data_IF_233754416376
#
_entry.id   IF_233754416376
#
_cell.length_a   1.000
_cell.length_b   1.000
_cell.length_c   1.000
_cell.angle_alpha   90.00
_cell.angle_beta   90.00
_cell.angle_gamma   90.00
#
_symmetry.space_group_name_H-M   'P 1'
#
loop_
_entity.id
_entity.type
_entity.pdbx_description
1 polymer ?
#
# COMPACT_ATOMS: atom_id res chain seq x y z
N UNK A 1 -1.99 -40.98 -16.02
CA UNK A 1 -3.35 -39.83 -15.03
C UNK A 1 -2.42 -39.81 -13.83
N UNK A 2 -1.91 -38.56 -14.04
CA UNK A 2 -1.93 -38.03 -12.32
C UNK A 2 -3.82 -38.19 -11.47
N UNK A 3 -3.92 -38.57 -10.41
CA UNK A 3 -5.33 -38.34 -9.81
C UNK A 3 -5.00 -37.05 -9.62
N UNK A 4 -6.20 -36.35 -10.27
CA UNK A 4 -6.73 -35.02 -9.80
C UNK A 4 -6.85 -34.81 -7.95
N UNK A 5 -6.33 -33.50 -7.48
CA UNK A 5 -6.53 -33.82 -5.81
C UNK A 5 -7.61 -33.50 -5.65
N UNK A 6 -8.52 -34.30 -5.55
CA UNK A 6 -9.72 -34.27 -4.55
C UNK A 6 -9.74 -33.06 -3.65
N UNK A 7 -9.46 -31.59 -3.90
CA UNK A 7 -9.37 -30.26 -3.04
C UNK A 7 -11.06 -30.48 -2.65
N UNK A 8 -11.59 -30.15 -1.41
CA UNK A 8 -12.78 -30.39 -1.15
C UNK A 8 -12.99 -28.81 -0.80
N UNK A 9 -13.31 -27.96 -1.73
CA UNK A 9 -13.15 -26.68 -1.63
C UNK A 9 -15.00 -25.89 -0.67
N UNK A 10 -14.62 -25.48 -0.24
CA UNK A 10 -15.34 -24.57 0.79
C UNK A 10 -15.96 -23.40 0.34
N UNK A 11 -16.51 -23.21 -0.79
CA UNK A 11 -16.92 -21.78 -1.70
C UNK A 11 -18.31 -21.49 -0.79
N UNK A 12 -18.19 -19.96 -1.89
CA UNK A 12 -19.04 -19.36 -1.05
C UNK A 12 -20.62 -19.27 -1.37
N UNK A 13 -21.15 -19.69 -0.72
CA UNK A 13 -23.18 -20.10 -0.93
C UNK A 13 -23.48 -19.23 -2.45
N UNK A 14 -22.76 -18.00 -2.10
CA UNK A 14 -23.77 -17.50 -3.36
C UNK A 14 -22.83 -17.57 -4.31
N UNK A 15 -21.90 -18.26 -4.62
CA UNK A 15 -21.01 -18.22 -5.88
C UNK A 15 -21.83 -19.61 -6.50
N UNK A 16 -22.38 -20.64 -5.63
CA UNK A 16 -22.80 -21.73 -5.60
C UNK A 16 -24.45 -21.33 -6.15
N UNK A 17 -25.06 -20.49 -5.41
CA UNK A 17 -26.21 -19.88 -6.25
C UNK A 17 -26.08 -18.80 -7.50
N UNK A 18 -24.94 -18.37 -7.19
CA UNK A 18 -24.80 -17.19 -9.08
C UNK A 18 -24.70 -18.40 -9.88
N UNK A 19 -24.04 -19.55 -9.72
CA UNK A 19 -23.63 -20.63 -10.71
C UNK A 19 -24.79 -21.57 -11.06
N UNK A 20 -26.05 -21.92 -10.26
CA UNK A 20 -27.15 -22.58 -10.72
C UNK A 20 -27.96 -21.67 -11.72
N UNK A 21 -28.17 -20.21 -11.62
CA UNK A 21 -28.82 -19.40 -11.93
C UNK A 21 -28.33 -19.04 -13.54
N UNK A 22 -26.79 -19.16 -13.40
CA UNK A 22 -26.82 -19.13 -14.94
C UNK A 22 -26.75 -20.52 -15.86
N UNK A 23 -26.48 -21.50 -15.34
CA UNK A 23 -26.90 -23.15 -15.25
C UNK A 23 -27.74 -22.94 -16.24
N UNK A 24 -29.39 -22.55 -15.18
CA UNK A 24 -30.61 -22.80 -15.52
C UNK A 24 -30.41 -22.07 -16.77
N UNK A 25 -29.94 -21.31 -17.15
CA UNK A 25 -30.31 -20.18 -18.65
C UNK A 25 -29.45 -20.78 -19.47
N UNK A 26 -28.66 -21.87 -19.09
CA UNK A 26 -27.22 -22.40 -20.51
C UNK A 26 -26.09 -21.85 -20.41
N UNK A 27 -26.08 -20.90 -19.58
CA UNK A 27 -24.48 -20.26 -19.58
C UNK A 27 -23.44 -20.89 -18.63
N UNK A 28 -21.94 -20.92 -18.96
CA UNK A 28 -21.10 -21.30 -17.77
C UNK A 28 -20.66 -20.32 -17.01
N UNK A 29 -20.24 -20.46 -15.78
CA UNK A 29 -19.94 -19.62 -14.71
C UNK A 29 -18.51 -19.93 -14.22
N UNK A 30 -17.53 -18.97 -14.22
CA UNK A 30 -16.35 -19.73 -13.23
C UNK A 30 -15.81 -18.64 -12.70
N UNK A 31 -15.62 -18.79 -11.48
CA UNK A 31 -14.95 -18.09 -10.60
C UNK A 31 -13.50 -18.36 -10.99
N UNK A 32 -12.74 -16.27 -10.67
CA UNK A 32 -11.41 -17.23 -11.16
C UNK A 32 -10.68 -15.82 -10.77
N UNK A 33 -9.53 -15.99 -11.03
CA UNK A 33 -8.45 -15.08 -10.45
C UNK A 33 -7.79 -15.04 -8.78
N UNK A 34 -8.03 -13.94 -8.20
CA UNK A 34 -8.04 -13.68 -6.53
C UNK A 34 -8.55 -14.60 -5.70
N UNK A 35 -9.73 -14.58 -5.90
CA UNK A 35 -10.39 -15.62 -5.36
C UNK A 35 -10.72 -16.80 -5.30
N UNK A 36 -9.87 -17.49 -6.49
CA UNK A 36 -9.50 -18.16 -6.53
C UNK A 36 -7.98 -19.30 -5.96
N UNK A 37 -7.01 -18.41 -6.33
CA UNK A 37 -5.97 -18.15 -5.04
C UNK A 37 -5.87 -17.91 -3.94
N UNK A 38 -6.96 -17.32 -3.38
CA UNK A 38 -6.89 -17.37 -2.32
C UNK A 38 -7.36 -18.54 -1.53
N UNK A 39 -8.70 -18.77 -2.15
CA UNK A 39 -9.54 -20.07 -1.65
C UNK A 39 -8.06 -21.45 -1.84
N UNK A 40 -7.24 -21.67 -2.11
CA UNK A 40 -5.85 -22.31 -2.53
C UNK A 40 -5.18 -21.96 -0.95
N UNK A 41 -5.30 -20.91 -0.48
CA UNK A 41 -4.09 -20.70 0.34
C UNK A 41 -5.09 -20.36 1.83
N UNK A 42 -6.77 -20.88 1.69
CA UNK A 42 -7.24 -21.02 2.78
C UNK A 42 -7.49 -19.67 3.19
N UNK A 43 -7.53 -18.56 2.47
CA UNK A 43 -7.95 -16.94 2.76
C UNK A 43 -9.41 -17.09 2.46
N UNK A 44 -10.09 -16.34 2.85
CA UNK A 44 -11.63 -15.42 2.40
C UNK A 44 -11.27 -14.48 1.70
N UNK A 45 -12.32 -14.23 0.94
CA UNK A 45 -12.20 -13.03 -0.18
C UNK A 45 -14.07 -12.40 -0.08
N UNK A 46 -13.95 -11.62 0.48
CA UNK A 46 -15.78 -11.03 0.56
C UNK A 46 -15.84 -10.01 -1.40
N UNK A 47 -14.92 -10.26 -2.08
CA UNK A 47 -14.86 -9.63 -3.36
C UNK A 47 -14.48 -11.11 -4.75
N UNK A 48 -15.71 -11.36 -4.69
CA UNK A 48 -15.84 -12.53 -5.74
C UNK A 48 -16.00 -12.25 -7.98
N UNK A 49 -14.90 -12.15 -7.75
CA UNK A 49 -14.82 -12.46 -9.92
C UNK A 49 -15.29 -13.66 -11.02
N UNK A 50 -15.77 -13.10 -11.30
CA UNK A 50 -15.99 -14.39 -12.42
C UNK A 50 -15.89 -14.40 -13.43
N UNK A 51 -15.78 -15.26 -14.87
CA UNK A 51 -16.05 -15.55 -15.83
C UNK A 51 -17.01 -16.00 -16.28
N UNK A 52 -17.72 -16.01 -17.93
CA UNK A 52 -18.89 -16.37 -18.26
C UNK A 52 -19.21 -16.54 -19.84
N UNK A 53 -19.54 -17.41 -20.63
CA UNK A 53 -20.06 -17.50 -22.07
C UNK A 53 -21.10 -16.37 -22.00
N UNK A 54 -21.74 -16.25 -21.11
CA UNK A 54 -22.70 -15.04 -21.23
C UNK A 54 -22.34 -13.34 -21.69
N UNK A 55 -22.74 -12.99 -22.84
CA UNK A 55 -22.79 -11.57 -23.11
C UNK A 55 -23.58 -10.78 -21.98
N UNK A 56 -23.07 -9.30 -21.75
CA UNK A 56 -23.61 -8.09 -20.38
C UNK A 56 -25.19 -8.24 -20.72
N UNK A 57 -25.94 -8.38 -22.08
CA UNK A 57 -27.49 -8.37 -21.80
C UNK A 57 -27.74 -9.54 -21.86
N UNK A 58 -27.55 -10.90 -21.70
CA UNK A 58 -27.86 -12.04 -21.40
C UNK A 58 -28.20 -12.06 -20.00
N UNK A 59 -26.73 -11.67 -19.41
CA UNK A 59 -26.60 -11.98 -17.56
C UNK A 59 -27.22 -10.97 -16.77
N UNK A 60 -27.28 -9.76 -17.48
CA UNK A 60 -28.51 -8.42 -16.36
C UNK A 60 -29.34 -9.00 -15.95
N UNK A 61 -30.15 -9.65 -16.09
CA UNK A 61 -30.76 -10.02 -15.44
C UNK A 61 -30.93 -10.86 -14.52
N UNK A 62 -29.98 -12.15 -14.88
CA UNK A 62 -29.51 -12.80 -13.80
C UNK A 62 -28.80 -12.14 -12.36
N UNK A 63 -27.94 -11.14 -13.18
CA UNK A 63 -27.36 -10.32 -12.01
C UNK A 63 -28.44 -9.43 -10.88
N UNK A 64 -29.28 -8.82 -12.04
CA UNK A 64 -30.07 -8.15 -10.95
C UNK A 64 -31.14 -8.65 -9.80
N UNK A 65 -31.28 -10.11 -10.73
CA UNK A 65 -32.83 -10.40 -9.67
C UNK A 65 -31.24 -11.30 -8.47
N UNK A 66 -29.97 -11.58 -8.60
CA UNK A 66 -29.38 -12.02 -7.51
C UNK A 66 -28.83 -11.21 -6.88
N UNK A 67 -28.49 -9.64 -7.52
CA UNK A 67 -27.89 -8.28 -6.38
C UNK A 67 -28.80 -7.58 -5.76
N UNK A 68 -30.09 -8.11 -4.63
CA UNK A 68 -30.85 -7.52 -3.90
C UNK A 68 -30.71 -6.04 -3.32
N UNK A 69 -28.97 -5.83 -3.11
CA UNK A 69 -28.63 -5.12 -2.45
C UNK A 69 -28.47 -4.02 -3.13
N UNK A 70 -27.60 -3.99 -4.14
CA UNK A 70 -26.54 -3.16 -5.48
C UNK A 70 -26.40 -3.62 -6.69
N UNK A 71 -26.34 -3.44 -7.39
CA UNK A 71 -26.11 -3.13 -8.91
C UNK A 71 -25.58 -2.10 -9.56
N UNK A 72 -24.20 -2.00 -10.66
CA UNK A 72 -23.78 -1.41 -11.42
C UNK A 72 -22.98 -2.19 -12.28
N UNK A 73 -23.30 -1.26 -13.30
CA UNK A 73 -22.71 -1.55 -14.82
C UNK A 73 -21.54 -0.64 -15.79
N UNK A 74 -20.90 0.35 -14.66
CA UNK A 74 -19.42 0.91 -15.03
C UNK A 74 -18.51 0.13 -15.91
N UNK A 75 -18.09 -1.38 -15.33
CA UNK A 75 -17.91 -1.92 -16.76
C UNK A 75 -18.35 -2.40 -17.77
N UNK A 76 -19.73 -2.69 -18.11
CA UNK A 76 -20.20 -2.87 -19.47
C UNK A 76 -19.20 -2.67 -20.69
N UNK A 77 -18.78 -1.70 -20.88
CA UNK A 77 -17.97 -1.18 -22.15
C UNK A 77 -17.18 -2.38 -22.16
N UNK A 78 -16.66 -3.06 -21.23
CA UNK A 78 -15.27 -3.73 -21.07
C UNK A 78 -15.85 -5.71 -20.79
N UNK A 79 -17.43 -5.66 -20.92
CA UNK A 79 -17.91 -6.83 -20.90
C UNK A 79 -18.48 -7.19 -19.35
N UNK A 80 -18.17 -6.22 -18.28
CA UNK A 80 -18.05 -6.34 -17.06
C UNK A 80 -19.63 -5.97 -16.29
N UNK A 81 -20.17 -6.77 -15.56
CA UNK A 81 -21.53 -6.01 -14.72
C UNK A 81 -20.93 -6.82 -12.88
N UNK A 82 -21.39 -5.86 -12.18
CA UNK A 82 -21.41 -5.87 -10.61
C UNK A 82 -22.78 -6.57 -9.98
N UNK A 83 -22.89 -7.12 -8.79
CA UNK A 83 -23.74 -6.82 -8.37
C UNK A 83 -22.99 -6.91 -6.64
N UNK A 84 -24.04 -6.41 -5.36
CA UNK A 84 -23.79 -6.83 -3.95
C UNK A 84 -24.92 -7.02 -3.84
N UNK A 85 -24.14 -7.99 -2.35
CA UNK A 85 -25.82 -8.59 -1.71
C UNK A 85 -25.01 -8.61 -0.30
N UNK A 86 -26.15 -8.35 0.86
CA UNK A 86 -25.85 -8.41 2.52
C UNK A 86 -26.53 -9.48 2.78
N UNK A 87 -25.34 -9.94 3.44
CA UNK A 87 -25.93 -11.68 4.45
C UNK A 87 -26.40 -11.07 5.74
N UNK A 88 -27.15 -11.86 6.63
CA UNK A 88 -28.05 -11.48 7.59
C UNK A 88 -27.21 -11.01 8.89
N UNK A 89 -25.86 -11.41 8.81
CA UNK A 89 -24.58 -10.78 9.82
C UNK A 89 -24.85 -9.32 9.21
N UNK A 90 -24.76 -8.27 8.51
CA UNK A 90 -24.45 -7.59 7.98
C UNK A 90 -23.20 -7.51 6.74
N UNK A 91 -22.71 -8.82 6.41
CA UNK A 91 -21.40 -9.15 6.22
C UNK A 91 -21.90 -8.84 4.36
N UNK A 92 -21.33 -7.84 3.22
CA UNK A 92 -21.38 -7.75 2.23
C UNK A 92 -20.59 -8.47 1.24
N UNK A 93 -21.20 -8.87 0.47
CA UNK A 93 -20.45 -9.92 -0.64
C UNK A 93 -21.12 -8.88 -2.06
N UNK A 94 -19.39 -8.69 -2.67
CA UNK A 94 -19.42 -8.08 -4.19
C UNK A 94 -19.45 -9.58 -5.12
N UNK A 95 -20.24 -9.00 -6.29
CA UNK A 95 -19.73 -9.92 -7.63
C UNK A 95 -19.70 -9.41 -8.67
N UNK A 96 -18.09 -9.69 -9.25
CA UNK A 96 -18.35 -8.90 -10.65
C UNK A 96 -18.48 -10.03 -11.60
N UNK A 97 -18.89 -9.96 -12.79
CA UNK A 97 -19.18 -11.69 -13.81
C UNK A 97 -18.51 -10.67 -15.10
N UNK A 98 -17.30 -10.96 -15.88
CA UNK A 98 -17.23 -10.63 -17.12
C UNK A 98 -17.41 -11.88 -17.78
N UNK A 99 -18.29 -11.14 -19.09
CA UNK A 99 -17.58 -11.88 -20.00
C UNK A 99 -16.09 -12.80 -20.83
N UNK A 100 -16.50 -13.83 -21.02
CA UNK A 100 -14.72 -14.39 -21.62
C UNK A 100 -14.08 -13.44 -22.96
N UNK A 101 -13.06 -13.22 -22.82
CA UNK A 101 -12.18 -12.27 -23.45
C UNK A 101 -11.31 -12.71 -24.02
N UNK A 102 -11.00 -12.40 -25.28
CA UNK A 102 -9.23 -12.54 -26.28
C UNK A 102 -9.35 -11.10 -26.70
N UNK A 103 -7.81 -10.57 -25.96
CA UNK A 103 -7.31 -9.37 -26.19
C UNK A 103 -6.89 -9.03 -27.40
N UNK A 104 -7.67 -8.00 -28.42
CA UNK A 104 -7.12 -7.56 -29.55
C UNK A 104 -6.26 -6.11 -29.06
N UNK A 105 -5.25 -6.58 -29.26
CA UNK A 105 -3.78 -5.34 -28.95
C UNK A 105 -3.98 -4.49 -30.65
N UNK A 106 -3.75 -3.17 -29.88
CA UNK A 106 -3.36 -2.26 -31.17
C UNK A 106 -1.97 -2.02 -30.59
N UNK A 107 -1.21 -2.30 -31.13
CA UNK A 107 0.58 -1.62 -30.52
C UNK A 107 0.69 -0.01 -30.84
N UNK A 108 -0.24 0.70 -31.29
CA UNK A 108 -0.62 2.30 -31.52
C UNK A 108 -1.41 2.74 -30.46
N UNK A 109 -2.62 2.07 -29.96
CA UNK A 109 -3.94 2.60 -28.87
C UNK A 109 -3.04 2.01 -27.42
N UNK A 110 -3.71 3.01 -26.42
CA UNK A 110 -3.69 2.90 -25.47
C UNK A 110 -5.00 2.26 -24.19
N UNK A 111 -6.02 2.07 -25.53
CA UNK A 111 -7.45 1.18 -25.14
C UNK A 111 -7.63 0.32 -26.25
N UNK A 112 -7.00 -1.24 -25.01
CA UNK A 112 -8.11 -2.65 -26.01
C UNK A 112 -9.17 -2.48 -26.42
N UNK A 113 -9.05 -3.08 -27.58
CA UNK A 113 -10.75 -3.13 -28.01
C UNK A 113 -10.55 -4.68 -27.18
N UNK A 114 -12.04 -4.59 -26.83
CA UNK A 114 -12.49 -5.95 -26.43
C UNK A 114 -13.07 -6.71 -27.50
N UNK A 115 -11.89 -7.68 -27.85
CA UNK A 115 -12.48 -8.96 -28.46
C UNK A 115 -13.11 -9.89 -27.31
N UNK A 116 -14.88 -10.15 -27.29
CA UNK A 116 -15.06 -11.57 -26.53
C UNK A 116 -14.21 -12.65 -27.27
N UNK A 117 -14.22 -13.51 -25.96
CA UNK A 117 -13.83 -14.96 -25.90
C UNK A 117 -15.01 -15.92 -25.81
N UNK A 118 -14.25 -16.73 -26.60
CA UNK A 118 -15.19 -17.90 -26.52
C UNK A 118 -15.24 -19.05 -25.79
N UNK A 119 -13.57 -19.48 -25.02
CA UNK A 119 -13.50 -20.27 -24.17
C UNK A 119 -13.01 -19.70 -22.79
N UNK A 120 -13.06 -20.70 -21.73
CA UNK A 120 -12.54 -19.95 -20.46
C UNK A 120 -10.77 -20.15 -20.61
N UNK A 121 -10.45 -21.00 -20.84
CA UNK A 121 -8.85 -21.46 -21.65
C UNK A 121 -7.86 -20.14 -22.01
N UNK A 122 -8.88 -19.58 -22.67
CA UNK A 122 -8.81 -17.65 -23.57
C UNK A 122 -9.10 -16.86 -23.07
N UNK A 123 -9.57 -16.90 -21.48
CA UNK A 123 -9.61 -16.18 -20.81
C UNK A 123 -8.55 -16.34 -19.67
N UNK A 124 -8.21 -17.22 -19.51
CA UNK A 124 -7.02 -17.37 -18.24
C UNK A 124 -5.64 -16.74 -18.76
N UNK A 125 -5.73 -17.23 -20.45
CA UNK A 125 -4.21 -16.89 -21.02
C UNK A 125 -3.85 -15.86 -21.15
N UNK A 126 -4.75 -14.66 -20.53
CA UNK A 126 -4.51 -13.29 -20.69
C UNK A 126 -4.11 -12.49 -19.55
N UNK A 127 -4.30 -13.11 -18.13
CA UNK A 127 -4.40 -13.02 -17.17
C UNK A 127 -2.59 -12.41 -16.63
N UNK A 128 -2.39 -12.27 -15.81
CA UNK A 128 -1.18 -11.35 -15.28
C UNK A 128 -0.01 -12.13 -15.11
N UNK A 129 -0.70 -13.54 -14.12
CA UNK A 129 0.59 -14.72 -13.71
C UNK A 129 -0.84 -15.92 -13.46
N UNK A 130 0.18 -17.32 -13.61
CA UNK A 130 -0.41 -17.99 -13.22
C UNK A 130 -1.02 -18.76 -12.26
N UNK A 131 -0.48 -17.95 -11.04
CA UNK A 131 -1.19 -17.87 -10.07
C UNK A 131 -2.74 -17.33 -9.62
N UNK A 132 -3.12 -16.18 -10.50
CA UNK A 132 -4.14 -15.72 -10.97
C UNK A 132 -5.22 -16.23 -12.22
N UNK A 133 -4.95 -17.05 -12.91
CA UNK A 133 -4.86 -17.87 -14.10
C UNK A 133 -5.43 -18.93 -13.88
N UNK A 134 -6.42 -18.98 -13.15
CA UNK A 134 -6.83 -20.83 -12.11
C UNK A 134 -8.56 -20.17 -12.18
N UNK A 135 -9.08 -21.00 -12.61
CA UNK A 135 -10.44 -20.97 -12.37
C UNK A 135 -11.12 -22.30 -11.36
N UNK A 136 -12.51 -21.95 -11.21
CA UNK A 136 -13.55 -22.80 -10.43
C UNK A 136 -14.71 -22.87 -10.93
N UNK A 137 -15.25 -23.72 -12.09
CA UNK A 137 -16.63 -23.93 -12.36
C UNK A 137 -17.84 -23.61 -11.51
N UNK A 138 -18.78 -23.21 -11.38
CA UNK A 138 -19.91 -23.17 -10.88
C UNK A 138 -20.99 -23.42 -11.32
N UNK A 139 -21.73 -24.12 -10.58
CA UNK A 139 -22.14 -25.18 -9.44
C UNK A 139 -21.29 -26.23 -9.15
N UNK A 140 -20.64 -27.11 -10.34
CA UNK A 140 -20.01 -28.20 -10.57
C UNK A 140 -18.98 -28.32 -10.22
N UNK A 141 -18.26 -26.74 -9.73
CA UNK A 141 -16.91 -27.25 -8.84
C UNK A 141 -15.41 -27.95 -9.52
N UNK A 142 -15.78 -28.01 -10.63
CA UNK A 142 -14.47 -28.18 -11.51
C UNK A 142 -13.45 -27.43 -11.46
N UNK A 143 -12.41 -27.60 -11.05
CA UNK A 143 -11.22 -26.83 -11.42
C UNK A 143 -9.91 -27.27 -12.44
N UNK A 144 -10.02 -25.84 -12.91
CA UNK A 144 -9.06 -25.47 -14.23
C UNK A 144 -7.92 -25.14 -14.01
N UNK A 145 -7.20 -25.59 -14.19
CA UNK A 145 -5.76 -24.72 -14.33
C UNK A 145 -4.89 -24.99 -15.27
N UNK A 146 -4.91 -24.63 -16.71
CA UNK A 146 -4.37 -25.14 -17.86
C UNK A 146 -2.77 -24.37 -17.66
N UNK A 147 -2.68 -23.81 -16.71
CA UNK A 147 -0.90 -22.75 -16.74
C UNK A 147 -0.14 -23.85 -15.87
N UNK A 148 -0.44 -24.26 -14.96
CA UNK A 148 -0.03 -24.94 -13.78
C UNK A 148 0.37 -23.80 -12.71
N UNK A 149 -1.35 -22.96 -12.43
CA UNK A 149 -0.99 -22.26 -11.18
C UNK A 149 -0.76 -22.26 -10.06
N UNK A 150 -1.27 -23.73 -9.85
CA UNK A 150 -1.26 -24.13 -8.38
C UNK A 150 -0.27 -24.93 -7.98
N UNK A 151 0.77 -25.50 -8.74
CA UNK A 151 1.83 -25.89 -8.84
C UNK A 151 2.95 -24.20 -8.48
N UNK A 152 2.66 -23.29 -9.27
CA UNK A 152 3.50 -22.36 -8.56
C UNK A 152 3.30 -21.40 -7.62
N UNK A 153 1.55 -21.17 -7.36
CA UNK A 153 1.14 -20.95 -5.89
C UNK A 153 1.98 -22.11 -4.90
N UNK A 154 2.29 -22.92 -4.49
CA UNK A 154 2.47 -24.04 -4.24
C UNK A 154 4.23 -23.87 -3.76
N UNK A 155 4.67 -23.45 -4.51
CA UNK A 155 5.94 -22.77 -4.85
C UNK A 155 6.65 -21.50 -4.47
N UNK A 156 5.09 -20.57 -4.26
CA UNK A 156 5.63 -19.24 -4.51
C UNK A 156 6.15 -18.67 -5.44
N UNK A 157 5.68 -18.69 -6.47
CA UNK A 157 6.59 -18.49 -7.74
C UNK A 157 5.46 -17.62 -8.76
N UNK A 158 6.00 -16.01 -9.22
CA UNK A 158 4.64 -15.68 -9.99
C UNK A 158 5.73 -16.10 -11.43
N UNK A 159 4.99 -16.11 -12.41
CA UNK A 159 5.02 -16.45 -13.74
C UNK A 159 4.00 -16.13 -14.65
N UNK A 160 4.07 -16.05 -15.91
CA UNK A 160 3.24 -15.35 -16.82
C UNK A 160 2.42 -16.48 -17.98
N UNK A 161 0.87 -16.66 -17.93
CA UNK A 161 0.36 -17.58 -18.48
C UNK A 161 1.27 -18.25 -19.78
N UNK A 162 1.23 -17.17 -20.32
CA UNK A 162 2.27 -16.92 -21.71
C UNK A 162 3.53 -16.75 -21.82
N UNK A 163 3.95 -16.36 -23.05
CA UNK A 163 5.52 -15.71 -22.98
C UNK A 163 5.36 -13.76 -22.20
N UNK A 164 6.57 -13.82 -21.51
CA UNK A 164 6.49 -12.81 -20.58
C UNK A 164 6.78 -11.76 -21.31
N UNK A 165 7.30 -11.46 -22.46
CA UNK A 165 7.42 -10.24 -23.14
C UNK A 165 5.77 -10.15 -24.07
N UNK A 166 5.17 -10.93 -24.24
CA UNK A 166 3.69 -11.21 -25.08
C UNK A 166 3.15 -9.88 -23.69
N UNK A 167 2.95 -10.46 -22.44
CA UNK A 167 2.11 -10.60 -21.55
C UNK A 167 2.42 -9.04 -21.09
N UNK A 168 3.58 -8.34 -21.11
CA UNK A 168 3.97 -7.22 -20.89
C UNK A 168 4.03 -6.32 -21.32
N UNK A 169 4.00 -6.66 -23.21
CA UNK A 169 3.81 -5.87 -24.19
C UNK A 169 1.94 -5.39 -24.17
N UNK A 170 1.23 -6.27 -24.03
CA UNK A 170 -0.26 -6.50 -23.80
C UNK A 170 -0.35 -5.53 -22.71
N UNK A 171 -0.51 -5.61 -21.44
CA UNK A 171 -0.06 -4.60 -20.36
C UNK A 171 1.04 -4.31 -19.62
N UNK A 172 1.54 -3.16 -19.86
CA UNK A 172 3.00 -3.06 -18.90
C UNK A 172 2.62 -3.00 -17.56
N UNK A 173 1.70 -2.41 -17.34
CA UNK A 173 0.46 -2.78 -15.71
C UNK A 173 1.03 -3.75 -15.12
N UNK A 174 1.24 -5.35 -15.59
CA UNK A 174 1.68 -6.16 -14.70
C UNK A 174 2.99 -6.44 -14.63
N UNK A 175 3.54 -5.73 -14.59
CA UNK A 175 5.40 -5.86 -14.09
C UNK A 175 5.20 -5.06 -12.31
N UNK A 176 4.24 -3.74 -12.16
CA UNK A 176 4.16 -3.30 -10.96
C UNK A 176 3.43 -3.99 -10.15
N UNK A 177 2.37 -4.80 -10.65
CA UNK A 177 1.69 -6.02 -10.37
C UNK A 177 2.31 -7.22 -9.68
N UNK A 178 3.42 -7.38 -10.61
CA UNK A 178 4.51 -8.41 -10.03
C UNK A 178 5.02 -8.28 -8.61
N UNK A 179 5.48 -6.30 -8.70
CA UNK A 179 6.61 -5.82 -7.53
C UNK A 179 5.18 -6.07 -6.71
N UNK A 180 3.37 -5.79 -6.48
CA UNK A 180 3.23 -6.26 -5.18
C UNK A 180 2.71 -7.16 -5.00
N UNK A 181 2.82 -8.31 -5.76
CA UNK A 181 2.77 -9.38 -5.37
C UNK A 181 3.63 -10.40 -4.66
N UNK A 182 5.12 -9.71 -5.00
CA UNK A 182 5.95 -10.04 -4.16
C UNK A 182 5.98 -9.31 -2.79
N UNK A 183 5.80 -7.96 -2.16
CA UNK A 183 5.34 -7.76 -1.30
C UNK A 183 4.27 -8.18 -0.56
N UNK A 184 2.95 -8.92 -0.64
CA UNK A 184 1.62 -8.90 -0.88
C UNK A 184 1.65 -10.56 -0.56
N UNK A 185 2.30 -11.28 -1.48
CA UNK A 185 2.01 -12.57 -1.15
C UNK A 185 3.44 -13.06 -0.93
N UNK A 186 4.40 -12.53 -1.05
CA UNK A 186 6.06 -13.14 -0.71
C UNK A 186 6.95 -14.16 -1.41
N UNK A 187 6.52 -13.97 -2.76
CA UNK A 187 6.30 -14.78 -3.70
C UNK A 187 7.95 -13.99 -4.25
N UNK A 188 8.65 -15.27 -4.84
CA UNK A 188 9.64 -14.48 -6.14
C UNK A 188 9.17 -14.80 -7.57
N UNK A 189 9.30 -13.92 -8.56
CA UNK A 189 9.68 -13.71 -9.78
C UNK A 189 10.43 -14.96 -10.42
N UNK A 190 9.75 -15.44 -11.24
CA UNK A 190 10.08 -16.36 -11.87
C UNK A 190 11.61 -15.87 -12.72
N UNK A 191 12.67 -16.50 -13.04
CA UNK A 191 13.71 -15.61 -13.62
C UNK A 191 13.50 -15.23 -15.29
N UNK A 192 13.03 -16.10 -15.83
CA UNK A 192 12.42 -15.83 -17.59
C UNK A 192 11.67 -14.50 -17.64
N UNK A 193 10.51 -14.37 -16.43
CA UNK A 193 9.72 -13.22 -16.69
C UNK A 193 10.35 -11.83 -15.63
N UNK A 194 11.41 -12.47 -14.89
CA UNK A 194 12.07 -11.25 -14.22
C UNK A 194 13.12 -10.78 -15.13
N UNK A 195 13.55 -11.34 -16.26
CA UNK A 195 14.39 -10.74 -17.34
C UNK A 195 14.03 -9.90 -17.97
N UNK A 196 11.95 -10.28 -18.86
CA UNK A 196 11.44 -9.93 -19.35
C UNK A 196 10.93 -8.09 -18.89
N UNK A 197 10.97 -8.43 -17.41
CA UNK A 197 10.31 -7.23 -16.92
C UNK A 197 11.42 -6.35 -16.81
N UNK A 198 13.17 -6.47 -16.72
CA UNK A 198 14.39 -5.89 -16.84
C UNK A 198 14.54 -5.14 -18.59
N UNK A 199 14.01 -5.84 -19.50
CA UNK A 199 14.55 -5.38 -20.37
C UNK A 199 13.22 -4.71 -21.34
N UNK A 200 12.26 -4.85 -20.62
CA UNK A 200 10.61 -4.01 -20.91
C UNK A 200 10.80 -3.22 -20.13
N UNK A 201 10.83 -2.56 -19.33
CA UNK A 201 11.08 -1.78 -18.12
C UNK A 201 10.27 -0.36 -19.16
N UNK A 202 11.05 0.49 -20.04
CA UNK A 202 10.10 1.30 -20.74
C UNK A 202 8.98 1.26 -21.34
N UNK A 203 8.64 -0.15 -21.09
CA UNK A 203 6.88 0.20 -21.32
C UNK A 203 6.32 0.67 -20.29
N UNK A 204 6.35 0.89 -19.05
CA UNK A 204 5.69 1.38 -18.19
C UNK A 204 5.57 2.89 -18.47
N UNK A 205 6.33 3.33 -19.34
CA UNK A 205 5.77 4.86 -19.56
C UNK A 205 4.84 5.40 -20.14
N UNK A 206 3.93 4.33 -21.11
CA UNK A 206 2.27 4.39 -21.35
C UNK A 206 1.46 4.27 -20.60
N UNK A 207 1.61 3.73 -19.51
CA UNK A 207 1.20 3.52 -18.29
C UNK A 207 0.67 4.77 -17.72
N UNK A 208 -0.43 5.48 -16.95
CA UNK A 208 -1.13 6.60 -16.56
C UNK A 208 -0.45 6.43 -15.22
N UNK A 209 0.17 7.69 -14.64
CA UNK A 209 0.37 7.54 -13.24
C UNK A 209 -0.32 6.76 -12.14
N UNK A 210 -1.85 7.51 -12.01
CA UNK A 210 -2.51 6.86 -11.72
C UNK A 210 -2.68 5.78 -11.25
N UNK A 211 -2.79 4.74 -12.52
CA UNK A 211 -2.78 3.25 -12.62
C UNK A 211 -1.30 3.25 -11.98
N UNK A 212 0.05 3.24 -11.79
CA UNK A 212 1.37 3.24 -11.49
C UNK A 212 0.93 3.51 -9.81
N UNK A 213 0.53 4.45 -9.67
CA UNK A 213 0.64 5.02 -8.35
C UNK A 213 -0.05 3.86 -7.33
N UNK A 214 -1.37 3.59 -7.50
CA UNK A 214 -2.59 2.52 -7.08
C UNK A 214 -1.50 1.15 -7.12
N UNK A 215 -0.88 1.14 -7.73
CA UNK A 215 -0.33 -0.61 -7.45
C UNK A 215 1.21 -0.19 -5.99
N UNK A 216 1.89 1.14 -6.72
CA UNK A 216 2.57 1.03 -5.84
C UNK A 216 2.12 1.25 -3.76
N UNK A 217 0.81 1.83 -4.13
CA UNK A 217 -0.17 2.08 -2.50
C UNK A 217 -0.35 0.71 -2.06
N UNK A 218 -0.96 0.01 -2.96
CA UNK A 218 -1.00 -1.56 -2.61
C UNK A 218 0.44 -2.01 -2.65
N UNK A 219 1.99 -1.94 -2.70
CA UNK A 219 2.77 -2.47 -2.68
C UNK A 219 3.13 -1.83 -1.07
N UNK A 220 2.60 -0.25 -1.00
CA UNK A 220 3.54 0.02 0.61
C UNK A 220 1.92 -0.45 1.87
N UNK A 221 1.03 -0.44 1.46
CA UNK A 221 0.21 -0.92 2.23
C UNK A 221 -0.10 -2.52 2.74
N UNK A 222 0.89 -3.28 1.95
CA UNK A 222 0.96 -4.88 2.46
C UNK A 222 1.86 -5.00 3.57
N UNK A 223 1.56 -6.27 3.65
CA UNK A 223 3.06 -6.51 5.05
C UNK A 223 4.12 -6.73 4.80
N UNK A 224 4.33 -6.76 3.90
CA UNK A 224 6.29 -7.09 3.44
C UNK A 224 6.59 -5.95 2.29
N UNK A 225 6.33 -4.24 2.40
CA UNK A 225 6.62 -3.31 1.82
C UNK A 225 7.94 -3.34 1.22
N UNK A 226 9.07 -3.38 2.10
CA UNK A 226 10.29 -3.67 1.99
C UNK A 226 10.65 -4.61 0.50
N UNK A 227 10.10 -5.69 1.15
CA UNK A 227 10.49 -6.88 -0.47
C UNK A 227 9.68 -6.52 -1.51
N UNK A 228 8.73 -5.41 -1.42
CA UNK A 228 8.29 -5.22 -2.96
C UNK A 228 9.24 -3.74 -3.59
N UNK A 229 9.66 -2.96 -2.76
CA UNK A 229 10.38 -1.87 -3.20
C UNK A 229 12.10 -2.38 -3.30
N UNK A 230 12.57 -3.32 -2.88
CA UNK A 230 13.64 -3.88 -3.33
C UNK A 230 13.51 -4.72 -5.07
N UNK A 231 12.13 -5.30 -5.25
CA UNK A 231 11.89 -5.93 -6.58
C UNK A 231 11.57 -4.82 -7.70
N UNK A 232 11.18 -3.90 -6.78
CA UNK A 232 10.99 -2.46 -7.74
C UNK A 232 12.53 -1.93 -8.22
N UNK A 233 13.47 -2.02 -7.06
CA UNK A 233 14.80 -1.47 -8.10
C UNK A 233 15.09 -2.60 -8.84
N UNK A 234 15.06 -3.40 -7.93
CA UNK A 234 15.93 -5.04 -9.09
C UNK A 234 15.67 -5.20 -10.48
N UNK A 235 14.41 -5.05 -10.74
CA UNK A 235 13.22 -4.76 -11.94
C UNK A 235 14.44 -3.45 -12.87
N UNK A 236 14.94 -2.53 -12.34
CA UNK A 236 14.48 -1.48 -13.44
C UNK A 236 13.62 0.16 -13.48
N UNK A 237 12.38 -0.92 -13.03
CA UNK A 237 11.14 0.16 -12.86
C UNK A 237 11.44 1.37 -11.86
N UNK A 238 12.05 1.02 -10.87
CA UNK A 238 11.96 2.19 -10.10
C UNK A 238 12.66 3.81 -10.56
N UNK A 239 13.74 3.32 -11.52
CA UNK A 239 14.39 4.41 -12.61
C UNK A 239 13.62 5.39 -12.88
N UNK A 240 12.41 4.79 -13.49
CA UNK A 240 11.50 5.34 -14.29
C UNK A 240 10.10 5.84 -13.58
N UNK A 241 9.68 4.96 -12.39
CA UNK A 241 8.82 5.45 -11.60
C UNK A 241 8.63 6.09 -10.53
N UNK A 242 10.05 5.64 -10.01
CA UNK A 242 10.84 6.43 -7.94
C UNK A 242 11.86 6.58 -8.68
N UNK A 243 12.52 7.31 -9.51
CA UNK A 243 14.07 7.82 -9.66
C UNK A 243 14.64 7.81 -8.06
N UNK A 244 14.45 8.55 -7.33
CA UNK A 244 14.63 9.03 -6.23
C UNK A 244 15.09 7.54 -5.16
N UNK A 245 14.72 6.47 -5.28
CA UNK A 245 14.91 5.67 -4.29
C UNK A 245 15.96 4.64 -4.96
N UNK A 246 16.45 4.05 -6.04
CA UNK A 246 17.31 3.61 -6.86
C UNK A 246 19.15 4.38 -6.64
N UNK A 247 18.36 6.31 -6.47
CA UNK A 247 19.64 6.78 -6.17
C UNK A 247 20.13 7.03 -4.58
N UNK A 248 19.22 6.31 -3.97
CA UNK A 248 20.27 6.08 -2.19
C UNK A 248 21.19 4.88 -2.59
N UNK A 249 21.42 4.67 -3.57
CA UNK A 249 22.18 3.36 -3.56
C UNK A 249 23.85 4.09 -4.00
N UNK A 250 24.33 4.58 -2.63
CA UNK A 250 25.39 5.61 -2.75
C UNK A 250 26.58 5.03 -2.51
N UNK A 251 27.23 4.65 -3.54
CA UNK A 251 28.97 3.54 -3.42
C UNK A 251 29.55 4.08 -2.10
N UNK A 252 29.66 3.17 -1.56
CA UNK A 252 30.57 3.24 0.08
C UNK A 252 31.91 4.01 -0.31
N UNK A 253 32.09 4.67 0.48
CA UNK A 253 33.27 5.71 0.16
C UNK A 253 34.62 4.42 0.57
N UNK A 254 35.71 4.87 0.22
CA UNK A 254 37.12 3.95 0.26
C UNK A 254 37.12 3.24 1.48
N UNK A 255 36.56 4.05 2.88
CA UNK A 255 37.06 3.71 4.45
C UNK A 255 35.76 2.46 5.33
N UNK A 256 34.20 2.35 4.19
CA UNK A 256 33.47 1.84 4.75
C UNK A 256 32.71 1.86 5.85
N UNK A 257 33.30 3.15 5.80
CA UNK A 257 32.64 4.25 6.91
C UNK A 257 30.91 4.59 7.22
N UNK A 258 29.90 4.73 6.18
CA UNK A 258 28.78 4.90 5.71
C UNK A 258 27.84 3.70 5.48
N UNK A 259 26.78 3.48 6.13
CA UNK A 259 25.96 2.65 5.51
C UNK A 259 25.65 2.87 4.32
N UNK A 260 25.04 2.04 3.59
CA UNK A 260 24.14 2.27 2.27
C UNK A 260 23.01 2.79 2.70
N UNK A 261 22.74 3.76 2.08
CA UNK A 261 21.46 4.97 2.33
C UNK A 261 20.46 4.25 1.85
N UNK A 262 20.12 3.25 0.66
CA UNK A 262 19.31 2.50 0.45
C UNK A 262 19.09 1.53 1.91
N UNK A 263 20.09 0.38 2.04
CA UNK A 263 19.96 -0.63 2.99
C UNK A 263 19.22 0.03 4.70
N UNK A 264 19.78 1.69 4.77
CA UNK A 264 19.35 2.35 5.78
C UNK A 264 17.79 2.87 5.79
N UNK A 265 16.93 3.51 4.64
CA UNK A 265 16.08 3.50 4.15
C UNK A 265 15.04 2.44 4.45
N UNK A 266 15.53 1.05 3.58
CA UNK A 266 14.81 -0.41 4.21
C UNK A 266 14.42 -0.90 5.15
N UNK A 267 15.12 -0.38 6.14
CA UNK A 267 15.68 -1.01 7.80
C UNK A 267 14.46 0.41 8.50
N UNK A 268 14.48 1.31 8.21
CA UNK A 268 13.62 2.49 8.36
C UNK A 268 11.90 1.98 8.04
N UNK A 269 11.83 1.97 6.98
CA UNK A 269 10.38 1.05 6.07
C UNK A 269 9.96 0.05 7.24
N UNK A 270 10.73 -0.83 7.28
CA UNK A 270 10.41 -1.99 8.42
C UNK A 270 10.08 -1.76 9.73
N UNK A 271 11.16 -0.66 10.21
CA UNK A 271 10.93 -0.23 11.92
C UNK A 271 9.10 0.39 11.68
N UNK A 272 9.04 1.27 10.78
CA UNK A 272 7.69 2.36 10.68
C UNK A 272 6.90 1.34 10.65
N UNK A 273 6.84 0.35 9.88
CA UNK A 273 5.75 -0.72 10.18
C UNK A 273 5.43 -1.12 11.66
N UNK A 274 6.17 -2.11 11.84
CA UNK A 274 6.68 -2.25 13.38
C UNK A 274 6.23 -1.13 14.16
N UNK A 275 5.65 0.11 14.40
CA UNK A 275 5.45 1.26 15.24
C UNK A 275 3.87 1.80 14.97
N UNK A 276 3.65 0.90 13.87
CA UNK A 276 2.12 1.40 13.32
C UNK A 276 1.34 0.73 14.69
N UNK A 277 0.35 1.20 14.90
CA UNK A 277 -0.72 0.98 16.13
C UNK A 277 -2.06 -0.19 15.81
N UNK A 278 -2.73 -0.88 16.39
CA UNK A 278 -3.50 -1.60 16.17
C UNK A 278 -5.10 -0.16 15.67
N UNK A 279 -6.19 -0.52 15.05
CA UNK A 279 -6.73 0.41 14.71
C UNK A 279 -7.65 1.45 15.60
N UNK A 280 -7.43 1.44 17.16
CA UNK A 280 -8.08 2.33 17.58
C UNK A 280 -7.00 3.18 18.38
N UNK A 281 -5.69 2.86 17.56
CA UNK A 281 -4.44 3.27 17.74
C UNK A 281 -3.55 5.16 17.14
N UNK A 282 -2.73 5.35 17.82
CA UNK A 282 -2.75 7.27 16.87
C UNK A 282 -1.97 7.10 15.75
N UNK A 283 -2.09 6.08 14.99
CA UNK A 283 -1.41 5.76 13.58
C UNK A 283 -1.89 4.51 13.32
N UNK A 284 -3.06 4.25 12.98
CA UNK A 284 -3.22 2.80 12.32
C UNK A 284 -2.71 1.96 11.41
N UNK A 285 -2.86 0.67 11.04
CA UNK A 285 -2.07 0.09 10.62
C UNK A 285 -3.44 -0.39 9.25
N UNK A 286 -2.76 -0.16 8.10
CA UNK A 286 -1.67 0.54 7.69
C UNK A 286 -1.96 1.64 7.11
N UNK A 287 -0.24 2.61 7.86
CA UNK A 287 -0.40 4.08 7.62
C UNK A 287 0.60 4.63 5.87
N UNK A 288 -0.40 4.58 5.61
CA UNK A 288 0.38 4.82 4.07
C UNK A 288 1.70 6.40 3.81
N UNK A 289 0.96 6.87 4.61
CA UNK A 289 1.74 8.46 5.23
C UNK A 289 3.07 8.36 5.71
N UNK A 290 2.88 7.58 6.99
CA UNK A 290 4.16 7.10 7.75
C UNK A 290 4.98 6.39 6.55
N UNK A 291 4.54 5.15 6.11
CA UNK A 291 5.31 4.19 5.10
C UNK A 291 6.27 5.16 3.46
N UNK A 292 5.38 6.25 3.53
CA UNK A 292 5.68 6.84 2.39
C UNK A 292 7.09 7.44 2.85
N UNK A 293 6.76 8.79 4.09
CA UNK A 293 7.60 9.43 5.00
C UNK A 293 8.59 8.53 5.35
N UNK A 294 8.96 7.41 5.64
CA UNK A 294 9.68 6.53 5.81
C UNK A 294 10.78 6.29 4.99
N UNK A 295 10.10 6.03 3.82
CA UNK A 295 10.55 5.41 2.31
C UNK A 295 11.36 7.18 1.88
N UNK A 296 10.80 8.26 2.08
CA UNK A 296 11.15 9.01 1.35
C UNK A 296 11.91 9.87 2.09
N UNK A 297 12.10 9.48 3.60
CA UNK A 297 13.30 10.53 4.91
C UNK A 297 14.28 11.35 4.22
N UNK A 298 15.29 10.07 3.40
CA UNK A 298 16.63 10.37 3.07
C UNK A 298 16.87 10.73 1.62
N UNK A 299 16.12 10.74 0.66
CA UNK A 299 15.81 11.07 -0.59
C UNK A 299 16.44 12.32 -0.56
N UNK A 300 16.82 13.15 -0.17
CA UNK A 300 17.55 14.57 -0.22
C UNK A 300 19.31 14.35 -0.13
N UNK A 301 19.57 13.37 0.09
CA UNK A 301 21.22 12.58 0.34
C UNK A 301 21.82 12.59 -1.05
N UNK A 302 21.14 12.15 -1.88
CA UNK A 302 22.61 12.23 -3.20
C UNK A 302 22.71 13.61 -3.61
N UNK A 303 21.56 14.58 -3.49
CA UNK A 303 22.27 15.83 -4.30
C UNK A 303 22.37 16.51 -3.26
N UNK A 304 22.32 16.68 -1.36
CA UNK A 304 23.26 17.26 -0.54
C UNK A 304 24.48 16.79 -0.43
N UNK A 305 24.71 15.26 -1.04
CA UNK A 305 26.26 15.39 -0.60
C UNK A 305 27.81 15.79 -0.87
N UNK A 306 28.37 16.35 0.18
CA UNK A 306 29.73 16.25 0.28
C UNK A 306 30.61 16.35 0.96
N UNK A 307 31.99 15.98 0.15
CA UNK A 307 33.32 15.26 0.43
C UNK A 307 33.71 16.18 1.85
N UNK A 308 34.24 16.53 2.74
CA UNK A 308 34.59 17.26 3.11
C UNK A 308 36.21 16.83 3.97
N UNK A 309 37.12 17.66 4.12
CA UNK A 309 38.47 17.45 4.38
C UNK A 309 38.37 16.37 5.29
N UNK A 310 39.77 15.44 5.03
CA UNK A 310 39.99 14.23 5.97
C UNK A 310 38.96 13.08 5.33
N UNK A 311 38.38 13.35 4.71
CA UNK A 311 37.37 11.96 3.47
C UNK A 311 35.72 11.51 4.10
N UNK A 312 35.27 12.78 5.04
CA UNK A 312 33.94 12.65 5.74
C UNK A 312 33.47 12.98 4.99
N UNK A 313 32.12 12.33 5.13
CA UNK A 313 31.12 12.72 3.53
C UNK A 313 30.01 13.46 4.72
N UNK A 314 29.24 14.41 4.44
CA UNK A 314 28.08 15.28 4.61
C UNK A 314 26.76 15.48 3.88
N UNK A 315 25.63 15.44 4.67
CA UNK A 315 24.28 15.49 4.07
C UNK A 315 23.44 17.13 4.37
N UNK A 316 24.49 18.14 4.52
CA UNK A 316 23.62 19.43 5.10
C UNK A 316 22.24 19.68 4.01
N UNK A 317 21.28 19.79 5.20
CA UNK A 317 19.76 20.27 4.32
C UNK A 317 19.29 18.87 3.56
N UNK A 318 19.55 17.85 3.71
CA UNK A 318 18.63 16.80 2.96
C UNK A 318 17.62 16.74 3.64
N UNK A 319 16.96 16.60 4.80
CA UNK A 319 15.49 17.38 5.06
C UNK A 319 15.04 18.31 4.28
N UNK A 320 15.39 19.39 4.04
CA UNK A 320 14.39 20.52 3.31
C UNK A 320 14.69 20.22 1.62
N UNK A 321 16.22 19.43 1.03
CA UNK A 321 15.87 18.97 -0.51
C UNK A 321 15.28 17.69 -0.48
N UNK A 322 14.84 16.99 0.68
CA UNK A 322 13.97 15.85 0.84
C UNK A 322 12.64 15.87 0.51
N UNK A 323 12.22 17.39 1.09
CA UNK A 323 11.03 17.61 0.95
C UNK A 323 10.55 18.14 0.10
N UNK A 324 11.31 19.07 -0.68
CA UNK A 324 11.23 19.60 -2.15
C UNK A 324 11.18 18.30 -2.90
N UNK A 325 11.91 17.08 -3.42
CA UNK A 325 11.80 16.07 -3.69
C UNK A 325 10.40 15.13 -4.02
N UNK A 326 9.92 15.19 -2.80
CA UNK A 326 9.03 13.67 -2.23
C UNK A 326 7.78 15.19 -2.73
N UNK A 327 7.52 16.34 -2.63
CA UNK A 327 6.33 17.23 -3.20
C UNK A 327 6.48 16.96 -4.70
N UNK A 328 7.32 17.45 -5.24
CA UNK A 328 7.24 16.68 -6.82
C UNK A 328 6.80 15.61 -7.49
N UNK A 329 7.84 14.28 -6.63
CA UNK A 329 7.20 13.04 -7.17
C UNK A 329 5.93 12.94 -6.69
N UNK A 330 5.78 13.04 -5.58
CA UNK A 330 4.09 12.42 -5.25
C UNK A 330 2.85 13.19 -5.97
N UNK A 331 3.04 14.04 -6.47
CA UNK A 331 2.69 15.56 -7.46
C UNK A 331 2.72 14.60 -8.58
N UNK A 332 3.34 14.22 -9.59
CA UNK A 332 4.11 13.61 -10.51
C UNK A 332 3.33 12.15 -10.97
N UNK A 333 3.23 11.30 -9.45
CA UNK A 333 2.52 10.42 -9.39
C UNK A 333 0.73 10.52 -9.08
N UNK A 334 0.24 11.48 -9.53
CA UNK A 334 -0.82 11.89 -8.83
C UNK A 334 -1.70 11.60 -7.48
N UNK A 335 -1.14 11.75 -6.78
CA UNK A 335 -1.47 11.59 -5.09
C UNK A 335 -1.87 12.75 -4.58
N UNK A 336 -3.15 12.41 -3.56
CA UNK A 336 -3.87 13.64 -3.21
C UNK A 336 -2.71 14.60 -2.62
N UNK A 337 -3.28 15.67 -2.53
CA UNK A 337 -2.62 17.51 -1.54
C UNK A 337 -2.39 17.17 -0.67
N UNK A 338 -3.34 16.74 0.30
CA UNK A 338 -3.28 16.41 1.96
C UNK A 338 -1.79 15.41 1.84
N UNK A 339 -2.10 14.49 1.56
CA UNK A 339 -1.30 13.07 1.45
C UNK A 339 0.16 13.70 1.09
N UNK A 340 0.12 14.48 -0.35
CA UNK A 340 1.85 15.15 -0.75
C UNK A 340 2.18 16.20 0.47
N UNK A 341 1.34 17.06 1.13
CA UNK A 341 1.94 18.26 1.79
C UNK A 341 2.40 17.27 2.88
N UNK A 342 1.53 16.62 3.71
CA UNK A 342 1.84 15.76 5.32
C UNK A 342 3.10 14.49 4.98
N UNK A 343 3.46 14.07 3.84
CA UNK A 343 4.80 13.48 3.58
C UNK A 343 5.62 14.08 3.75
N UNK A 344 5.47 15.61 2.90
CA UNK A 344 6.74 16.22 2.38
C UNK A 344 6.86 17.19 3.84
N UNK A 345 5.99 17.48 4.60
CA UNK A 345 6.42 17.82 6.25
C UNK A 345 6.96 16.76 7.07
N UNK A 346 6.60 15.33 6.91
CA UNK A 346 7.24 14.96 7.58
C UNK A 346 8.89 14.50 7.61
N UNK A 347 8.98 14.62 6.06
CA UNK A 347 10.63 14.59 5.54
C UNK A 347 11.15 15.73 5.92
N UNK A 348 10.08 16.75 5.74
CA UNK A 348 11.26 18.31 6.47
C UNK A 348 11.32 18.12 8.45
N UNK A 349 10.39 17.44 8.52
CA UNK A 349 11.23 17.60 10.24
C UNK A 349 11.73 16.30 10.85
N UNK A 350 11.76 15.34 10.19
CA UNK A 350 12.62 14.43 10.66
C UNK A 350 13.99 14.50 11.54
N UNK A 351 14.59 15.34 11.60
CA UNK A 351 15.44 15.32 12.06
C UNK A 351 15.67 16.87 13.14
N UNK A 352 14.75 16.98 13.19
CA UNK A 352 13.91 18.03 14.67
C UNK A 352 14.13 17.65 15.95
N UNK A 353 14.31 16.27 15.89
CA UNK A 353 14.21 15.87 17.26
C UNK A 353 15.94 15.50 17.94
N UNK A 354 16.76 15.26 16.89
CA UNK A 354 18.45 15.06 17.03
C UNK A 354 18.65 16.22 17.82
N UNK A 355 18.67 17.37 18.01
CA UNK A 355 19.03 18.13 19.32
C UNK A 355 18.60 17.78 20.24
N UNK A 356 17.36 17.37 20.77
CA UNK A 356 16.99 16.84 22.17
C UNK A 356 18.17 16.00 22.83
N UNK A 357 18.37 15.32 21.86
CA UNK A 357 19.48 14.04 22.84
C UNK A 357 21.04 14.87 23.37
N UNK A 358 20.87 15.45 22.20
CA UNK A 358 22.20 15.88 23.12
C UNK A 358 22.27 17.45 24.27
N UNK A 359 20.84 18.00 24.29
CA UNK A 359 20.56 18.90 25.17
C UNK A 359 19.15 19.18 25.44
N UNK A 360 18.46 18.99 27.00
CA UNK A 360 17.37 19.13 27.04
C UNK A 360 16.65 20.37 26.96
N UNK A 361 15.40 19.88 26.07
CA UNK A 361 15.27 21.40 25.35
C UNK A 361 14.43 22.05 26.89
N UNK A 362 14.09 23.62 26.56
CA UNK A 362 12.89 24.55 27.30
C UNK A 362 11.66 23.80 27.22
N UNK A 363 10.71 24.05 28.01
CA UNK A 363 9.16 23.79 27.71
C UNK A 363 8.45 24.51 26.96
N UNK A 364 9.12 25.98 26.13
CA UNK A 364 9.14 26.73 24.89
C UNK A 364 9.40 26.28 23.56
N UNK A 365 10.50 25.18 23.72
CA UNK A 365 11.28 24.80 22.41
C UNK A 365 10.10 23.05 22.30
N UNK A 366 9.67 22.78 23.21
CA UNK A 366 8.97 21.70 23.76
C UNK A 366 7.29 22.11 22.63
N UNK A 367 7.00 22.87 23.02
CA UNK A 367 5.81 23.22 22.97
C UNK A 367 5.85 23.99 21.18
N UNK A 368 7.16 24.25 21.08
CA UNK A 368 7.27 24.39 19.46
C UNK A 368 7.07 23.01 18.63
N UNK A 369 7.75 22.18 18.94
CA UNK A 369 8.12 21.02 18.38
C UNK A 369 6.65 20.67 17.79
N UNK A 370 5.75 20.09 18.99
CA UNK A 370 4.73 20.24 19.25
C UNK A 370 3.82 20.72 18.27
N UNK A 371 4.07 22.17 17.86
CA UNK A 371 3.29 22.87 17.26
C UNK A 371 3.46 23.02 15.82
N UNK A 372 4.80 22.84 15.35
CA UNK A 372 5.78 22.87 13.98
C UNK A 372 5.53 21.13 13.60
N UNK A 373 4.92 20.31 14.20
CA UNK A 373 4.29 18.89 13.68
C UNK A 373 2.86 18.84 13.58
N UNK A 374 2.24 19.37 14.29
CA UNK A 374 0.74 19.99 14.39
C UNK A 374 0.30 18.10 14.34
N UNK A 375 -0.72 17.93 13.43
CA UNK A 375 -1.67 16.70 13.69
C UNK A 375 -0.31 15.49 13.19
N UNK A 376 0.40 15.93 12.71
CA UNK A 376 1.71 14.61 12.44
C UNK A 376 2.43 14.23 13.34
N UNK A 377 2.05 15.01 14.49
CA UNK A 377 3.50 14.25 15.62
C UNK A 377 3.23 13.41 16.01
N UNK A 378 2.21 12.41 15.95
CA UNK A 378 2.46 10.75 16.18
C UNK A 378 2.81 10.19 15.45
N UNK A 379 2.81 10.55 14.01
CA UNK A 379 3.78 10.13 13.07
C UNK A 379 4.90 10.25 12.64
N UNK A 380 5.69 11.84 13.18
CA UNK A 380 6.68 12.00 13.41
C UNK A 380 7.56 11.22 14.60
N UNK A 381 7.13 11.31 15.80
CA UNK A 381 7.44 10.65 16.85
C UNK A 381 8.16 8.93 16.13
N UNK A 382 7.05 8.17 15.42
CA UNK A 382 7.11 6.79 14.72
C UNK A 382 8.49 7.04 13.97
N UNK A 383 8.65 7.90 12.91
CA UNK A 383 9.59 8.16 11.69
C UNK A 383 10.74 8.41 12.66
N UNK A 384 10.90 9.29 13.31
CA UNK A 384 12.03 9.47 14.06
C UNK A 384 12.77 8.36 15.16
N UNK A 385 11.55 7.73 15.49
CA UNK A 385 12.10 6.57 16.45
C UNK A 385 12.55 5.40 15.33
N UNK A 386 12.18 5.06 14.49
CA UNK A 386 12.44 4.15 13.00
C UNK A 386 13.52 4.42 12.64
N UNK A 387 13.96 5.94 12.05
CA UNK A 387 15.12 6.36 12.37
C UNK A 387 16.21 5.76 12.96
N UNK A 388 16.38 6.05 14.24
CA UNK A 388 17.16 5.35 14.89
C UNK A 388 18.05 4.16 14.90
N UNK A 389 18.61 3.71 13.79
CA UNK A 389 18.79 2.52 13.37
C UNK A 389 20.68 2.36 14.00
N UNK A 390 21.16 3.02 14.81
CA UNK A 390 22.29 2.78 15.51
C UNK A 390 22.23 1.19 15.94
N UNK A 391 23.52 0.37 15.53
CA UNK A 391 24.07 -0.67 15.88
C UNK A 391 24.56 -0.49 17.68
N UNK A 392 24.62 0.49 18.26
CA UNK A 392 25.24 0.48 19.58
C UNK A 392 24.14 0.93 20.53
N UNK A 393 23.98 -0.37 20.98
CA UNK A 393 22.76 -0.65 22.07
C UNK A 393 22.66 0.19 23.03
N UNK A 394 23.61 1.17 23.71
CA UNK A 394 23.39 2.40 24.32
C UNK A 394 23.44 3.08 24.20
N UNK A 395 23.56 3.61 22.73
CA UNK A 395 23.29 4.87 22.06
C UNK A 395 21.98 5.14 21.91
N UNK A 396 21.55 3.46 20.94
CA UNK A 396 20.14 3.13 21.22
C UNK A 396 18.81 3.11 22.56
N UNK A 397 19.42 3.02 23.50
CA UNK A 397 18.65 2.79 24.63
C UNK A 397 18.53 4.45 25.21
N UNK A 398 19.70 5.52 25.14
CA UNK A 398 19.84 6.76 25.24
C UNK A 398 18.64 7.79 24.23
N UNK A 399 18.61 7.16 23.14
CA UNK A 399 17.50 7.69 22.19
C UNK A 399 16.45 7.57 22.71
N UNK A 400 16.04 5.96 22.63
CA UNK A 400 14.37 5.93 23.07
C UNK A 400 14.08 6.39 23.80
N UNK A 401 15.21 6.68 25.61
CA UNK A 401 14.89 6.97 27.05
C UNK A 401 14.73 8.59 26.59
N UNK A 402 15.18 9.27 25.59
CA UNK A 402 15.48 10.79 25.27
C UNK A 402 13.63 10.86 24.70
N UNK A 403 13.02 10.01 23.84
CA UNK A 403 11.85 10.11 23.18
C UNK A 403 10.67 9.81 23.94
N UNK A 404 11.02 8.69 25.04
CA UNK A 404 9.79 8.49 25.95
C UNK A 404 9.78 10.02 27.23
N UNK A 405 11.32 10.35 27.54
CA UNK A 405 11.04 11.53 27.84
C UNK A 405 10.09 12.51 27.76
N UNK A 406 10.43 12.72 26.32
CA UNK A 406 9.89 14.34 25.54
C UNK A 406 8.24 13.90 25.45
N UNK A 407 7.95 12.90 25.16
CA UNK A 407 6.24 12.66 25.10
C UNK A 407 5.43 12.60 26.49
N UNK A 408 6.52 12.05 27.72
CA UNK A 408 5.95 12.09 28.66
C UNK A 408 6.01 13.68 29.29
N UNK A 409 6.59 14.50 29.01
CA UNK A 409 6.96 15.77 28.84
C UNK A 409 5.60 16.90 28.00
N UNK A 410 5.40 16.11 27.00
CA UNK A 410 4.53 16.62 25.58
C UNK A 410 3.16 16.81 26.65
N UNK A 411 3.02 15.26 27.40
CA UNK A 411 1.47 14.84 27.90
C UNK A 411 2.04 15.50 29.17
N UNK A 412 2.53 16.33 30.09
CA UNK A 412 2.87 16.90 31.16
C UNK A 412 2.03 18.16 30.78
N UNK A 413 2.70 18.99 29.65
CA UNK A 413 2.41 20.25 29.43
C UNK A 413 0.86 20.28 29.18
N UNK A 414 0.69 19.45 28.18
CA UNK A 414 -0.78 19.55 27.73
C UNK A 414 -2.16 19.64 28.84
N UNK A 415 -1.65 18.06 29.69
CA UNK A 415 -2.47 18.86 31.39
C UNK A 415 -2.41 19.95 32.12
N UNK A 416 -0.95 20.32 32.14
CA UNK A 416 -1.02 21.89 32.86
C UNK A 416 -2.25 22.94 31.71
N UNK A 417 -1.99 22.69 30.45
CA UNK A 417 -2.86 23.77 29.94
C UNK A 417 -3.82 23.74 29.14
N UNK A 418 -4.50 22.61 30.01
CA UNK A 418 -5.79 21.89 29.62
C UNK A 418 -6.62 22.67 31.24
N UNK A 419 -5.47 21.92 32.62
CA UNK A 419 -5.96 22.96 33.40
C UNK A 419 -6.19 23.91 33.57
N UNK A 420 -5.12 25.02 33.20
CA UNK A 420 -4.96 26.45 33.05
C UNK A 420 -6.29 26.90 32.26
N UNK A 421 -6.83 26.36 31.28
CA UNK A 421 -7.74 26.74 30.36
C UNK A 421 -9.08 26.87 31.00
N UNK A 422 -9.13 25.62 32.47
CA UNK A 422 -10.46 25.60 33.27
C UNK A 422 -10.53 27.14 34.23
N UNK A 423 -11.57 27.76 33.23
CA UNK A 423 -11.81 28.78 33.85
C UNK A 423 -12.97 28.76 34.86
N UNK A 424 -13.03 29.07 36.30
CA UNK A 424 -14.31 29.33 37.29
C UNK A 424 -15.70 29.57 36.45
N UNK A 425 -16.61 28.50 36.12
CA UNK A 425 -18.03 29.15 35.66
C UNK A 425 -18.47 30.57 36.03
N UNK A 426 -18.28 31.01 37.25
CA UNK A 426 -18.36 32.48 37.96
C UNK A 426 -16.72 33.15 37.83
N UNK A 427 -16.76 34.67 37.67
CA UNK A 427 -15.25 35.28 38.10
C UNK A 427 -15.66 35.71 39.52
N UNK A 428 -14.71 35.80 40.23
CA UNK A 428 -14.91 36.68 41.43
C UNK A 428 -15.57 37.56 41.95
N UNK A 429 -16.22 39.07 41.09
CA UNK A 429 -17.07 39.54 40.99
C UNK A 429 -18.79 38.76 40.81
N UNK A 430 -18.66 38.17 40.25
CA UNK A 430 -20.10 37.14 40.28
C UNK A 430 -20.49 35.97 41.44
N UNK A 431 -19.22 35.88 42.36
CA UNK A 431 -19.10 34.98 43.69
C UNK A 431 -19.76 36.00 44.43
N UNK A 432 -18.55 37.13 44.55
CA UNK A 432 -19.49 38.53 45.34
C UNK A 432 -20.79 38.75 45.36
N UNK A 433 -21.26 39.27 44.21
CA UNK A 433 -22.75 38.97 43.51
C UNK A 433 -23.77 38.23 44.53
N UNK A 434 -23.45 37.00 44.09
CA UNK A 434 -24.00 35.71 44.07
C UNK A 434 -24.21 35.48 45.84
N UNK A 435 -23.51 35.51 46.44
CA UNK A 435 -22.88 35.35 47.89
C UNK A 435 -22.93 36.28 48.99
N UNK A 436 -23.18 37.65 48.06
CA UNK A 436 -23.57 39.15 49.32
C UNK A 436 -22.35 39.49 49.70
N UNK A 437 -20.93 38.86 49.30
CA UNK A 437 -19.77 39.04 50.12
C UNK A 437 -18.68 40.32 49.62
N UNK A 438 -18.20 40.89 50.27
CA UNK A 438 -17.65 42.05 49.88
C UNK A 438 -16.31 41.64 49.63
N UNK A 439 -15.04 42.63 49.10
CA UNK A 439 -13.60 42.13 48.02
C UNK A 439 -12.98 41.70 49.46
N UNK A 440 -12.44 40.72 49.49
CA UNK A 440 -11.47 40.30 50.37
C UNK A 440 -10.86 38.63 50.26
N UNK A 441 -9.80 38.18 50.66
CA UNK A 441 -8.92 36.92 50.66
C UNK A 441 -9.47 35.74 50.96
N UNK A 442 -10.67 35.69 50.74
CA UNK A 442 -11.50 34.66 50.91
C UNK A 442 -12.38 34.05 48.94
N UNK A 443 -12.01 34.78 48.52
CA UNK A 443 -12.46 35.49 46.69
C UNK A 443 -11.71 34.81 45.51
N UNK A 444 -10.06 35.06 46.24
CA UNK A 444 -8.45 34.61 45.55
C UNK A 444 -8.37 33.46 45.56
#
# INVERSE_FOLDING_TARGET
MMERPHVNFEVWPEAMELGEMFAAEGFELALVGGPVRDLLLHRRSHDLDFCTSARPEQFEPILRKFGRDGFWDMGRKFGTLGAMRRRADGTEVQVEVTTYRTDAYNPDSRKPEVAYGDTLEGDLSRRDFTVNAMALRVPELEFVDPFGGANDLAKGVLRTPVDPRQSFDDDPLRMMRAVRFVAQLGFSIEPETAEAMYDMTDRIRIVSAERVRDELVKTLLSDRPRAGIEALVESGLADIVFPEIPALELQIDEHHRHKDVFEHTMIVLDRAVALETDDDGPVPRPDLTLRLAALMHDIGKPKTRRFEAGGKVSFHHHDVVGAKLTRKRLRALHFDHHLVEDVSELVNLHLRFHGYVDEPWTDSAVRRYVKDAGHLYERLNRLTRADATTQNRRKAMVFASAMDEMEDRVRELKKKEDFDAIRPDLDGSEIMELLGLEPGPMIG
#
